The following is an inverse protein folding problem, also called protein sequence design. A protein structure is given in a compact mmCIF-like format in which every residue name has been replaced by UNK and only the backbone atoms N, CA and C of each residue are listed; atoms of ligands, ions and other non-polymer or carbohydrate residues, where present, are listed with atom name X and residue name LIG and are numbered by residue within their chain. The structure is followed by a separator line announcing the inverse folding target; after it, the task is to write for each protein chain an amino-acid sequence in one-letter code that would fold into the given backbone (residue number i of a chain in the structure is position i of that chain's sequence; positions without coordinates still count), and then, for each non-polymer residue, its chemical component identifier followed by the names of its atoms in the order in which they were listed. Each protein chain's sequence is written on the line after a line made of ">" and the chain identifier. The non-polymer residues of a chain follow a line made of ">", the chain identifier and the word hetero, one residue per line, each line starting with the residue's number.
data_IF_038703740598
#
_entry.id   IF_038703740598
#
_cell.length_a   1.000
_cell.length_b   1.000
_cell.length_c   1.000
_cell.angle_alpha   90.00
_cell.angle_beta   90.00
_cell.angle_gamma   90.00
#
_symmetry.space_group_name_H-M   'P 1'
#
loop_
_entity.id
_entity.type
_entity.pdbx_description
1 polymer ?
#
# COMPACT_ATOMS: atom_id res chain seq x y z
N UNK A 1 -16.74 39.64 41.81
CA UNK A 1 -16.92 38.74 42.63
C UNK A 1 -17.91 37.29 41.41
N UNK A 2 -18.74 37.56 40.62
CA UNK A 2 -19.23 37.06 39.37
C UNK A 2 -18.23 36.08 38.69
N UNK A 3 -17.70 36.40 38.51
CA UNK A 3 -16.59 36.09 37.49
C UNK A 3 -15.53 34.94 37.99
N UNK A 4 -15.16 35.14 39.17
CA UNK A 4 -14.57 34.49 39.83
C UNK A 4 -14.88 32.94 40.40
N UNK A 5 -16.50 33.05 40.65
CA UNK A 5 -17.19 31.97 40.88
C UNK A 5 -17.45 30.90 39.46
N UNK A 6 -17.48 31.70 38.36
CA UNK A 6 -17.54 31.20 37.33
C UNK A 6 -16.54 29.94 36.87
N UNK A 7 -15.80 30.33 36.97
CA UNK A 7 -14.25 29.91 36.45
C UNK A 7 -13.67 29.23 38.05
N UNK A 8 -14.15 29.19 39.07
CA UNK A 8 -14.02 27.77 39.64
C UNK A 8 -15.11 26.64 39.21
N UNK A 9 -15.79 26.94 39.30
CA UNK A 9 -16.97 26.47 38.54
C UNK A 9 -16.94 25.77 37.04
N UNK A 10 -16.15 26.47 36.34
CA UNK A 10 -15.23 25.60 34.85
C UNK A 10 -14.60 25.01 35.06
N UNK A 11 -13.10 25.22 36.37
CA UNK A 11 -12.24 24.68 36.84
C UNK A 11 -12.48 23.11 37.67
N UNK A 12 -13.85 23.34 37.93
CA UNK A 12 -14.06 22.55 38.67
C UNK A 12 -14.70 21.41 37.97
N UNK A 13 -15.51 21.59 36.16
CA UNK A 13 -16.06 21.04 35.40
C UNK A 13 -15.13 20.27 35.18
N UNK A 14 -14.20 20.88 34.49
CA UNK A 14 -12.86 20.37 33.83
C UNK A 14 -12.13 19.41 34.76
N UNK A 15 -11.96 19.44 35.71
CA UNK A 15 -10.94 18.24 36.75
C UNK A 15 -11.97 17.34 36.91
N UNK A 16 -13.51 17.64 37.04
CA UNK A 16 -14.20 16.32 37.15
C UNK A 16 -14.41 15.60 35.65
N UNK A 17 -14.36 16.17 34.91
CA UNK A 17 -14.11 15.59 33.23
C UNK A 17 -13.08 14.90 33.02
N UNK A 18 -11.82 15.52 33.70
CA UNK A 18 -10.44 14.86 33.71
C UNK A 18 -10.57 13.15 34.10
N UNK A 19 -11.14 13.56 35.56
CA UNK A 19 -11.26 12.77 36.63
C UNK A 19 -12.00 11.32 35.57
N UNK A 20 -13.34 11.58 35.39
CA UNK A 20 -14.63 11.23 34.30
C UNK A 20 -13.65 10.14 33.41
N UNK A 21 -12.30 10.98 32.69
CA UNK A 21 -12.04 10.17 31.59
C UNK A 21 -11.01 9.40 31.67
N UNK A 22 -10.26 9.67 33.08
CA UNK A 22 -9.18 9.22 33.29
C UNK A 22 -9.80 7.19 33.85
N UNK A 23 -11.33 7.14 34.97
CA UNK A 23 -11.82 6.12 35.41
C UNK A 23 -12.66 5.70 33.89
N UNK A 24 -12.98 6.05 32.65
CA UNK A 24 -12.98 5.46 31.72
C UNK A 24 -12.03 4.78 31.20
N UNK A 25 -11.11 5.08 31.10
CA UNK A 25 -9.83 4.74 30.32
C UNK A 25 -9.48 3.61 31.52
N UNK A 26 -9.11 3.68 32.11
CA UNK A 26 -8.75 2.37 33.91
C UNK A 26 -9.59 1.18 33.36
N UNK A 27 -11.39 1.83 33.84
CA UNK A 27 -12.36 0.65 32.90
C UNK A 27 -11.93 -0.42 32.00
N UNK A 28 -11.94 0.40 30.54
CA UNK A 28 -11.57 -0.17 29.78
C UNK A 28 -9.81 -0.97 29.67
N UNK A 29 -9.28 -0.24 30.29
CA UNK A 29 -7.97 -0.99 30.51
C UNK A 29 -8.21 -2.61 31.49
N UNK A 30 -8.76 -2.42 32.65
CA UNK A 30 -9.52 -3.51 33.45
C UNK A 30 -10.24 -5.21 32.54
N UNK A 31 -11.13 -3.97 32.17
CA UNK A 31 -12.37 -4.68 30.85
C UNK A 31 -11.14 -6.08 29.94
N UNK A 32 -10.52 -5.15 29.11
CA UNK A 32 -8.98 -5.78 28.21
C UNK A 32 -8.79 -6.74 28.87
N UNK A 33 -7.96 -6.31 30.03
CA UNK A 33 -6.93 -7.19 30.51
C UNK A 33 -7.54 -8.66 31.42
N UNK A 34 -9.05 -8.20 32.06
CA UNK A 34 -9.78 -9.59 32.27
C UNK A 34 -10.08 -10.37 31.42
N UNK A 35 -10.25 -9.78 29.99
CA UNK A 35 -10.56 -10.88 29.39
C UNK A 35 -9.41 -11.32 28.64
N UNK A 36 -8.10 -10.59 28.69
CA UNK A 36 -7.17 -10.97 27.90
C UNK A 36 -5.88 -12.21 28.74
N UNK A 37 -6.12 -11.68 30.08
CA UNK A 37 -5.13 -12.35 31.50
C UNK A 37 -5.52 -13.81 31.20
N UNK A 38 -6.59 -14.21 31.20
CA UNK A 38 -6.94 -15.99 31.10
C UNK A 38 -6.60 -16.23 30.10
N UNK A 39 -6.65 -15.93 28.77
CA UNK A 39 -6.14 -16.27 27.72
C UNK A 39 -4.30 -16.17 27.26
N UNK A 40 -3.70 -15.58 28.20
CA UNK A 40 -2.46 -15.55 28.09
C UNK A 40 -1.50 -16.46 28.17
N UNK A 41 0.01 -16.65 27.10
CA UNK A 41 0.78 -18.28 26.79
C UNK A 41 0.76 -18.26 28.65
N UNK A 42 1.26 -19.71 28.93
CA UNK A 42 1.79 -20.10 30.00
C UNK A 42 3.41 -18.74 30.45
N UNK A 43 3.60 -19.02 29.35
CA UNK A 43 5.01 -18.09 29.95
C UNK A 43 4.98 -16.44 29.81
N UNK A 44 3.84 -16.16 29.82
CA UNK A 44 4.17 -14.27 29.92
C UNK A 44 3.33 -14.15 31.31
N UNK A 45 3.90 -13.83 32.18
CA UNK A 45 3.83 -13.29 33.37
C UNK A 45 2.93 -11.94 33.55
N UNK A 46 1.90 -11.65 34.54
CA UNK A 46 0.78 -10.77 34.71
C UNK A 46 1.34 -9.97 34.47
N UNK A 47 2.48 -9.19 34.77
CA UNK A 47 2.92 -7.96 34.73
C UNK A 47 3.21 -7.79 32.96
N UNK A 48 3.69 -8.77 32.51
CA UNK A 48 3.71 -8.66 30.89
C UNK A 48 2.44 -8.73 30.04
N UNK A 49 1.36 -9.60 30.79
CA UNK A 49 0.46 -9.37 29.81
C UNK A 49 -0.48 -8.17 30.42
N UNK A 50 -0.52 -7.40 31.12
CA UNK A 50 -0.78 -5.94 31.69
C UNK A 50 -0.20 -4.69 30.71
N UNK A 51 1.32 -5.19 30.49
CA UNK A 51 1.99 -4.33 29.06
C UNK A 51 1.81 -4.44 28.05
N UNK A 52 1.30 -5.96 27.42
CA UNK A 52 0.84 -6.20 26.27
C UNK A 52 -0.59 -5.99 26.50
N UNK A 53 -1.32 -6.00 26.89
CA UNK A 53 -2.60 -5.36 26.84
C UNK A 53 -2.82 -3.72 26.78
N UNK A 54 -1.87 -3.17 27.59
CA UNK A 54 -1.79 -1.75 27.55
C UNK A 54 -1.20 -1.19 25.63
N UNK A 55 -0.09 -2.13 25.55
CA UNK A 55 0.46 -1.52 24.12
C UNK A 55 -0.69 -2.18 22.90
N UNK A 56 -1.49 -3.16 23.30
CA UNK A 56 -2.56 -3.59 22.10
C UNK A 56 -3.76 -2.50 21.87
N UNK A 57 -4.39 -2.03 23.15
CA UNK A 57 -4.94 -0.73 23.38
C UNK A 57 -4.53 0.43 22.49
N UNK A 58 -3.36 0.88 23.22
CA UNK A 58 -2.75 2.25 22.40
C UNK A 58 -2.55 1.66 20.78
N UNK A 59 -2.36 0.41 20.22
CA UNK A 59 -2.27 0.04 18.64
C UNK A 59 -3.49 0.04 18.09
N UNK A 60 -4.94 -0.26 18.79
CA UNK A 60 -5.88 -0.35 18.43
C UNK A 60 -6.76 1.21 18.57
N UNK A 61 -6.32 2.32 19.07
CA UNK A 61 -6.44 3.37 18.93
C UNK A 61 -6.01 4.16 17.98
N UNK A 62 -4.82 3.62 17.43
CA UNK A 62 -4.09 4.70 16.77
C UNK A 62 -3.63 3.88 15.11
N UNK A 63 -3.68 2.74 15.05
CA UNK A 63 -3.28 1.97 13.86
C UNK A 63 -4.74 1.02 13.70
N UNK A 64 -5.06 1.05 12.36
CA UNK A 64 -5.73 -0.08 11.68
C UNK A 64 -4.79 -1.34 11.25
N UNK A 65 -4.12 -2.41 11.80
CA UNK A 65 -3.30 -3.48 11.67
C UNK A 65 -3.98 -4.65 10.36
N UNK A 66 -3.25 -4.87 9.85
CA UNK A 66 -3.97 -6.34 8.78
C UNK A 66 -2.80 -7.01 9.02
N UNK A 67 -2.82 -8.00 9.25
CA UNK A 67 -2.01 -9.12 9.33
C UNK A 67 -2.26 -10.62 8.46
N UNK A 68 -1.33 -10.44 7.84
CA UNK A 68 -1.01 -12.55 7.32
C UNK A 68 -0.13 -13.12 7.52
N UNK A 69 -0.12 -14.34 8.08
CA UNK A 69 0.95 -15.20 7.98
C UNK A 69 0.76 -15.40 9.84
N UNK A 70 -0.20 -15.16 10.86
CA UNK A 70 0.42 -15.38 11.98
C UNK A 70 0.45 -16.79 12.71
N UNK A 71 0.03 -17.78 11.49
CA UNK A 71 0.23 -19.02 12.25
C UNK A 71 1.32 -19.58 11.55
N UNK A 72 2.29 -18.57 11.34
CA UNK A 72 3.53 -18.98 10.74
C UNK A 72 4.51 -18.49 12.28
N UNK A 73 4.02 -18.13 13.18
CA UNK A 73 4.90 -17.97 14.59
C UNK A 73 4.38 -19.03 15.35
N UNK A 74 5.85 -20.42 15.73
CA UNK A 74 5.74 -21.77 16.25
C UNK A 74 5.23 -21.52 17.51
N UNK A 75 4.49 -22.14 18.04
CA UNK A 75 3.27 -22.28 19.19
C UNK A 75 4.70 -22.33 20.66
N UNK A 76 5.43 -23.15 20.08
CA UNK A 76 6.52 -23.71 21.39
C UNK A 76 8.00 -23.39 19.89
N UNK A 77 9.25 -23.72 20.87
CA UNK A 77 10.19 -23.65 20.36
C UNK A 77 11.29 -22.52 20.33
N UNK A 78 12.35 -21.88 20.64
CA UNK A 78 12.76 -20.90 19.58
C UNK A 78 12.65 -20.45 18.76
N UNK A 79 12.31 -19.11 17.99
CA UNK A 79 12.42 -18.60 16.73
C UNK A 79 12.89 -17.19 16.61
N UNK A 80 14.02 -16.91 15.97
CA UNK A 80 14.38 -15.35 15.69
C UNK A 80 13.65 -14.86 14.62
N UNK A 81 13.10 -13.87 15.72
CA UNK A 81 12.04 -12.66 14.55
C UNK A 81 12.93 -11.94 13.88
N UNK A 82 12.56 -11.54 12.63
CA UNK A 82 14.09 -10.93 11.81
C UNK A 82 12.54 -9.43 10.65
N UNK A 83 12.76 -8.53 11.60
CA UNK A 83 12.37 -7.45 10.97
C UNK A 83 12.61 -6.25 10.42
N UNK A 84 11.90 -5.35 9.19
CA UNK A 84 12.53 -3.90 8.63
C UNK A 84 12.44 -3.47 10.30
N UNK A 85 13.16 -2.01 10.18
CA UNK A 85 12.79 -1.05 11.38
C UNK A 85 12.72 0.17 10.46
N UNK A 86 10.76 0.77 10.54
CA UNK A 86 10.72 1.44 10.13
C UNK A 86 10.48 2.70 11.08
N UNK A 87 10.07 2.80 12.08
CA UNK A 87 9.75 3.10 13.12
C UNK A 87 9.31 2.71 14.77
N UNK A 88 9.52 3.69 15.43
CA UNK A 88 9.45 2.81 17.26
C UNK A 88 8.53 2.33 18.39
N UNK A 89 7.15 2.60 17.10
CA UNK A 89 6.23 1.29 17.72
C UNK A 89 6.08 0.14 16.66
N UNK A 90 7.15 -0.13 15.95
CA UNK A 90 7.29 -1.70 15.28
C UNK A 90 7.53 -2.74 16.84
N UNK A 91 8.20 -1.85 17.53
CA UNK A 91 8.66 -2.97 18.74
C UNK A 91 7.24 -3.19 19.30
N UNK A 92 6.15 -2.37 19.44
CA UNK A 92 4.76 -2.44 20.04
C UNK A 92 4.09 -3.67 18.90
N UNK A 93 3.86 -3.25 17.68
CA UNK A 93 3.11 -3.92 16.65
C UNK A 93 4.08 -5.68 16.87
N UNK A 94 4.80 -5.69 16.85
CA UNK A 94 5.60 -6.94 16.55
C UNK A 94 5.18 -7.97 18.03
N UNK A 95 5.61 -6.65 19.07
CA UNK A 95 4.81 -7.60 20.87
C UNK A 95 3.97 -7.84 20.78
N UNK A 96 3.05 -7.48 20.07
CA UNK A 96 1.38 -7.82 20.28
C UNK A 96 0.60 -8.40 19.62
N UNK A 97 1.50 -9.08 18.45
CA UNK A 97 0.96 -9.91 17.30
C UNK A 97 1.58 -11.59 17.86
N UNK A 98 2.31 -11.52 19.01
CA UNK A 98 3.11 -12.89 19.33
C UNK A 98 1.86 -13.50 20.58
N UNK A 99 1.28 -14.35 20.96
CA UNK A 99 0.85 -14.86 21.91
C UNK A 99 1.76 -15.66 22.79
N UNK A 100 3.12 -15.68 22.65
CA UNK A 100 4.21 -15.89 23.52
C UNK A 100 4.90 -14.66 23.83
N UNK A 101 6.01 -14.68 24.62
CA UNK A 101 6.27 -13.24 24.90
C UNK A 101 8.01 -13.15 24.42
N UNK A 102 8.02 -12.26 23.48
CA UNK A 102 8.82 -11.73 22.39
C UNK A 102 9.87 -10.82 23.57
N UNK A 103 11.51 -11.04 23.05
CA UNK A 103 12.31 -10.63 23.96
C UNK A 103 13.04 -9.76 22.54
N UNK A 104 13.02 -8.59 22.62
CA UNK A 104 13.54 -7.62 21.96
C UNK A 104 15.30 -7.19 22.30
N UNK A 105 15.72 -6.82 21.04
CA UNK A 105 17.26 -6.38 21.66
C UNK A 105 17.00 -4.66 21.62
N UNK A 106 16.89 -4.38 22.40
CA UNK A 106 16.91 -2.81 23.00
C UNK A 106 18.38 -2.31 23.07
N UNK A 107 18.70 -1.13 22.04
CA UNK A 107 19.34 -0.26 22.74
C UNK A 107 19.65 0.23 24.29
N UNK A 108 21.15 0.05 24.71
CA UNK A 108 21.63 -0.01 26.10
C UNK A 108 20.78 1.55 26.67
N UNK A 109 21.06 2.19 26.24
CA UNK A 109 20.67 3.56 26.36
C UNK A 109 19.37 4.10 27.18
N UNK A 110 18.43 3.16 26.62
CA UNK A 110 17.16 2.66 27.27
C UNK A 110 16.85 2.06 28.87
N UNK A 111 17.88 1.52 29.12
CA UNK A 111 17.74 1.06 30.77
C UNK A 111 18.20 2.04 31.39
N UNK A 112 18.59 2.98 31.57
CA UNK A 112 19.26 4.53 31.52
C UNK A 112 17.94 5.32 32.62
N UNK A 113 16.79 5.24 31.64
CA UNK A 113 15.56 5.59 31.61
C UNK A 113 14.73 5.44 32.45
N UNK A 114 14.43 5.89 33.38
CA UNK A 114 13.45 5.13 34.84
C UNK A 114 11.99 4.58 34.14
N UNK A 115 11.56 5.35 32.96
CA UNK A 115 10.19 4.72 32.77
C UNK A 115 10.30 3.54 31.41
N UNK A 116 11.42 3.85 30.78
CA UNK A 116 12.06 2.87 29.63
C UNK A 116 12.51 1.87 30.10
N UNK A 117 12.99 2.08 31.30
CA UNK A 117 14.06 1.12 31.41
C UNK A 117 13.42 0.13 32.46
N UNK A 118 12.29 0.61 33.43
CA UNK A 118 11.25 -0.38 33.54
C UNK A 118 10.45 -1.22 32.69
N UNK A 119 9.78 -0.97 31.55
CA UNK A 119 9.53 -1.06 30.67
C UNK A 119 10.23 -2.45 29.40
N UNK A 120 11.55 -1.94 29.54
CA UNK A 120 12.55 -2.97 28.97
C UNK A 120 12.93 -4.28 30.25
N UNK A 121 13.06 -4.28 31.75
CA UNK A 121 12.81 -5.01 32.31
C UNK A 121 11.92 -5.90 32.57
N UNK A 122 10.58 -5.57 32.41
CA UNK A 122 9.31 -5.99 32.49
C UNK A 122 8.91 -6.76 30.86
N UNK A 123 9.77 -6.53 30.01
CA UNK A 123 9.46 -7.04 28.48
C UNK A 123 10.65 -8.33 28.82
N UNK A 124 11.92 -7.98 28.94
CA UNK A 124 13.04 -8.95 29.69
C UNK A 124 13.92 -8.59 28.43
N UNK A 125 13.83 -7.32 27.72
CA UNK A 125 14.63 -6.78 26.66
C UNK A 125 16.40 -7.41 26.78
N UNK A 126 16.65 -7.63 25.33
CA UNK A 126 18.49 -7.62 25.71
C UNK A 126 19.20 -6.74 25.29
N UNK A 127 19.52 -5.64 26.47
CA UNK A 127 20.46 -4.86 25.52
C UNK A 127 21.73 -4.85 24.79
N UNK A 128 21.69 -4.14 23.65
CA UNK A 128 22.94 -3.95 22.98
C UNK A 128 23.47 -2.60 22.81
N UNK A 129 24.68 -2.60 22.87
CA UNK A 129 25.86 -1.32 22.50
C UNK A 129 26.92 -2.01 21.45
N UNK A 130 27.62 -1.16 21.40
CA UNK A 130 29.22 -1.13 20.47
C UNK A 130 29.77 -2.44 21.19
N UNK A 131 29.98 -1.80 22.38
CA UNK A 131 30.73 -2.61 23.46
C UNK A 131 30.32 -4.32 24.13
N UNK A 132 29.08 -4.40 24.63
CA UNK A 132 28.16 -5.33 24.52
C UNK A 132 27.38 -6.14 23.67
N UNK A 133 27.94 -6.16 22.39
CA UNK A 133 27.33 -6.64 20.99
C UNK A 133 27.72 -8.19 21.24
N UNK A 134 28.65 -8.66 21.69
CA UNK A 134 29.01 -10.24 22.26
C UNK A 134 28.37 -10.37 22.58
N UNK A 135 28.01 -9.92 23.92
CA UNK A 135 26.82 -10.56 24.99
C UNK A 135 25.59 -10.71 24.91
N UNK A 136 25.39 -9.63 24.31
CA UNK A 136 23.62 -9.47 23.23
C UNK A 136 23.52 -10.53 22.69
N UNK A 137 25.06 -11.05 21.76
CA UNK A 137 24.52 -12.63 20.98
C UNK A 137 24.17 -13.50 21.60
N UNK A 138 25.33 -13.83 22.20
CA UNK A 138 25.42 -15.14 23.67
C UNK A 138 23.92 -15.18 24.36
N UNK A 139 23.23 -13.85 24.88
CA UNK A 139 22.24 -13.99 25.90
C UNK A 139 21.05 -14.05 24.35
N UNK A 140 20.93 -13.64 23.64
CA UNK A 140 19.87 -14.26 22.70
C UNK A 140 20.01 -15.75 22.58
N UNK A 141 21.19 -16.15 22.09
CA UNK A 141 21.39 -17.36 21.41
C UNK A 141 21.06 -18.36 22.91
N UNK A 142 21.18 -18.12 24.07
CA UNK A 142 21.23 -18.77 25.25
C UNK A 142 18.93 -18.96 25.06
N UNK A 143 18.62 -17.55 24.87
CA UNK A 143 17.28 -17.44 25.11
C UNK A 143 16.50 -18.65 23.79
N UNK A 144 16.70 -18.42 22.58
CA UNK A 144 16.52 -19.22 21.83
C UNK A 144 16.45 -20.57 21.94
N UNK A 145 17.77 -21.19 22.64
CA UNK A 145 17.88 -22.56 23.07
C UNK A 145 17.03 -22.83 24.12
N UNK A 146 16.32 -21.85 25.06
CA UNK A 146 15.44 -22.06 26.17
C UNK A 146 14.26 -22.09 25.41
N UNK A 147 14.04 -21.95 24.21
CA UNK A 147 12.72 -22.11 23.36
C UNK A 147 11.96 -20.86 23.50
N UNK A 148 12.33 -19.52 23.57
CA UNK A 148 12.15 -18.41 23.24
C UNK A 148 11.98 -18.02 22.45
N UNK A 149 10.59 -16.42 22.01
CA UNK A 149 11.36 -15.92 20.91
C UNK A 149 11.80 -14.37 21.04
N UNK A 150 13.29 -14.72 20.39
CA UNK A 150 13.43 -13.25 19.90
C UNK A 150 13.71 -12.43 19.13
N UNK A 151 13.48 -11.00 18.81
CA UNK A 151 13.27 -10.26 17.86
C UNK A 151 14.57 -9.25 17.62
N UNK A 152 15.06 -9.42 16.56
CA UNK A 152 15.68 -8.48 16.04
C UNK A 152 15.49 -7.62 14.70
N UNK A 153 16.06 -6.49 15.03
CA UNK A 153 15.84 -5.31 13.49
C UNK A 153 17.08 -5.41 13.05
N UNK A 154 17.68 -6.17 12.12
CA UNK A 154 18.78 -6.67 11.97
C UNK A 154 19.47 -4.82 11.12
N UNK A 155 19.06 -4.23 10.57
CA UNK A 155 19.32 -2.69 10.47
C UNK A 155 19.83 -1.88 11.48
N UNK A 156 19.92 -2.05 12.46
CA UNK A 156 20.29 -1.68 13.58
C UNK A 156 20.29 -0.18 13.82
N UNK A 157 19.34 0.32 13.42
CA UNK A 157 18.69 1.60 13.44
C UNK A 157 17.33 1.70 12.32
N UNK A 158 16.88 2.90 13.03
CA UNK A 158 15.53 3.17 11.89
C UNK A 158 15.72 3.91 10.65
N UNK A 159 15.06 3.08 9.90
CA UNK A 159 15.21 3.71 8.51
C UNK A 159 14.93 5.40 8.51
N UNK A 160 15.80 5.66 7.45
CA UNK A 160 15.97 7.24 6.83
C UNK A 160 15.06 7.34 5.77
N UNK A 161 15.16 7.00 4.71
CA UNK A 161 14.59 7.01 3.43
C UNK A 161 12.73 5.88 3.52
N UNK A 162 12.91 5.01 4.57
CA UNK A 162 11.56 4.44 4.48
C UNK A 162 11.60 2.78 3.53
N UNK A 163 13.00 2.76 3.51
CA UNK A 163 12.71 1.19 2.45
C UNK A 163 14.02 0.49 3.52
N UNK A 164 14.25 -1.17 3.09
CA UNK A 164 15.26 -1.63 3.93
C UNK A 164 16.34 -1.20 4.20
N UNK A 165 16.93 -1.23 4.92
CA UNK A 165 18.88 -0.79 4.71
C UNK A 165 19.51 -1.87 5.05
N UNK A 166 21.10 -2.07 4.72
CA UNK A 166 21.65 -3.28 4.90
C UNK A 166 21.31 -4.02 5.83
N UNK A 167 21.18 -5.14 6.46
CA UNK A 167 21.65 -5.91 7.18
C UNK A 167 22.75 -6.40 7.85
N UNK A 168 22.86 -6.31 9.24
CA UNK A 168 23.96 -6.38 10.12
C UNK A 168 24.42 -7.79 10.24
N UNK A 169 25.44 -8.33 10.15
CA UNK A 169 25.89 -9.99 10.79
C UNK A 169 25.01 -10.48 11.59
N UNK A 170 25.14 -9.18 12.88
CA UNK A 170 24.84 -10.02 13.95
C UNK A 170 23.56 -10.96 14.23
N UNK A 171 22.55 -10.78 13.39
CA UNK A 171 21.16 -11.81 13.23
C UNK A 171 22.28 -13.29 13.28
N UNK A 172 22.80 -13.71 12.21
CA UNK A 172 23.48 -14.98 11.70
C UNK A 172 24.20 -15.41 12.29
N UNK A 173 25.02 -14.37 13.52
CA UNK A 173 25.88 -15.33 14.68
C UNK A 173 24.56 -15.98 15.70
N UNK A 174 23.40 -15.33 15.87
CA UNK A 174 22.59 -15.57 17.09
C UNK A 174 21.80 -16.74 16.76
N UNK A 175 21.29 -16.74 15.23
CA UNK A 175 20.57 -17.99 14.83
C UNK A 175 21.48 -19.55 14.78
N UNK A 176 22.66 -18.93 14.39
CA UNK A 176 23.48 -20.30 14.50
C UNK A 176 23.67 -20.69 15.83
N UNK A 177 23.96 -19.17 16.90
CA UNK A 177 24.24 -20.30 18.15
C UNK A 177 22.73 -20.85 19.10
N UNK A 178 22.09 -20.25 18.80
CA UNK A 178 20.45 -20.44 19.33
C UNK A 178 20.08 -21.35 18.53
N UNK A 179 20.26 -22.22 17.65
CA UNK A 179 20.21 -23.80 16.53
C UNK A 179 18.26 -23.19 16.00
N UNK A 180 18.37 -21.90 16.22
CA UNK A 180 16.42 -21.59 16.00
C UNK A 180 16.59 -21.43 14.52
N UNK A 181 15.26 -21.51 13.77
CA UNK A 181 14.54 -21.07 12.78
C UNK A 181 14.83 -19.55 12.62
N UNK A 182 15.09 -19.25 11.45
CA UNK A 182 14.89 -17.55 11.44
C UNK A 182 13.11 -17.48 10.88
N UNK A 183 12.51 -16.52 11.69
CA UNK A 183 11.16 -16.18 10.91
C UNK A 183 11.07 -14.55 10.31
N UNK A 184 10.86 -14.38 8.80
CA UNK A 184 11.36 -13.29 8.41
C UNK A 184 9.69 -12.63 8.56
N UNK A 185 9.63 -11.15 9.02
CA UNK A 185 8.52 -10.07 9.23
C UNK A 185 8.69 -8.64 8.15
N UNK A 186 7.44 -8.59 7.47
CA UNK A 186 7.63 -6.97 7.24
C UNK A 186 6.42 -6.77 7.36
N UNK A 187 7.06 -4.97 7.80
CA UNK A 187 5.82 -4.49 8.36
C UNK A 187 5.73 -2.95 7.23
N UNK A 188 4.69 -2.82 6.89
CA UNK A 188 4.53 -1.68 5.88
C UNK A 188 3.49 -0.69 6.66
N UNK A 189 3.17 0.73 6.34
CA UNK A 189 2.22 1.80 6.34
C UNK A 189 3.06 2.69 7.72
N UNK A 190 4.26 2.51 8.19
CA UNK A 190 4.78 2.97 9.31
C UNK A 190 5.09 4.14 9.14
N UNK A 191 6.12 4.13 7.83
CA UNK A 191 6.67 5.25 7.50
C UNK A 191 6.16 6.53 7.19
N UNK A 192 6.28 7.73 7.60
CA UNK A 192 5.07 8.52 7.65
C UNK A 192 4.55 8.84 9.11
N UNK A 193 4.17 7.97 9.76
CA UNK A 193 4.04 7.74 11.19
C UNK A 193 5.02 8.97 12.11
N UNK A 194 4.03 8.95 13.31
CA UNK A 194 4.42 10.42 14.05
C UNK A 194 5.86 9.67 15.15
N UNK A 195 6.10 8.65 14.59
CA UNK A 195 7.39 8.06 15.71
C UNK A 195 8.28 7.15 14.34
N UNK A 196 7.70 7.77 13.43
CA UNK A 196 8.99 7.46 12.09
C UNK A 196 10.06 8.34 11.60
N UNK A 197 11.29 8.43 11.45
CA UNK A 197 12.00 9.61 10.87
C UNK A 197 11.61 10.34 9.35
N UNK A 198 10.55 10.06 8.86
CA UNK A 198 9.88 10.56 7.86
C UNK A 198 9.68 12.44 7.54
N UNK A 199 10.13 12.49 7.06
CA UNK A 199 10.69 14.32 7.19
C UNK A 199 11.70 14.88 7.73
N UNK A 200 12.88 14.04 8.19
CA UNK A 200 13.76 14.11 8.76
C UNK A 200 13.43 14.19 10.97
N UNK A 201 12.69 14.20 10.91
CA UNK A 201 12.35 14.40 12.54
C UNK A 201 11.20 13.51 12.72
N UNK A 202 11.09 13.00 13.97
CA UNK A 202 10.24 11.53 14.65
C UNK A 202 9.52 12.95 16.07
N UNK A 203 8.28 12.46 16.44
CA UNK A 203 7.48 12.93 17.45
C UNK A 203 6.63 13.67 17.02
N UNK A 204 7.15 14.86 16.68
CA UNK A 204 6.98 16.16 16.31
C UNK A 204 5.86 16.65 14.79
N UNK A 205 5.12 16.00 14.73
CA UNK A 205 5.08 15.94 13.67
C UNK A 205 3.43 15.71 13.71
N UNK A 206 2.14 16.18 13.24
CA UNK A 206 1.05 15.86 12.68
C UNK A 206 0.51 14.61 12.28
N UNK A 207 -0.42 13.51 12.39
CA UNK A 207 -0.72 12.43 12.14
C UNK A 207 -1.46 12.73 10.32
N UNK A 208 -0.83 12.47 9.04
CA UNK A 208 -1.47 12.62 8.22
C UNK A 208 -3.12 11.79 7.69
N UNK A 209 -2.85 10.44 8.33
CA UNK A 209 -3.96 9.56 8.75
C UNK A 209 -4.32 8.98 10.25
N UNK A 210 -5.55 8.75 10.42
CA UNK A 210 -5.74 8.80 11.93
C UNK A 210 -7.10 7.83 12.16
N UNK A 211 -7.19 6.61 12.29
CA UNK A 211 -6.11 5.69 12.62
C UNK A 211 -5.35 5.28 11.07
N UNK A 212 -3.87 4.80 11.37
CA UNK A 212 -3.11 5.09 10.59
C UNK A 212 -2.67 3.29 9.73
N UNK A 213 -3.44 2.97 8.45
CA UNK A 213 -3.42 1.63 7.62
C UNK A 213 -1.52 1.16 8.20
N UNK A 214 -1.62 -0.28 8.91
CA UNK A 214 -0.59 -0.76 9.09
C UNK A 214 -0.54 -2.45 8.67
N UNK A 215 0.15 -2.43 7.38
CA UNK A 215 0.30 -4.41 6.87
C UNK A 215 1.19 -4.83 7.57
N UNK A 216 0.82 -6.28 7.76
CA UNK A 216 2.26 -7.19 8.56
C UNK A 216 2.24 -8.28 7.50
N UNK A 217 3.28 -8.98 7.27
CA UNK A 217 3.29 -10.22 6.72
C UNK A 217 4.33 -11.25 7.50
N UNK A 218 4.16 -11.95 8.07
CA UNK A 218 4.54 -12.89 8.49
C UNK A 218 5.21 -14.17 7.84
N UNK A 219 6.21 -14.56 7.01
CA UNK A 219 6.35 -15.44 5.98
C UNK A 219 7.07 -17.00 6.95
N UNK A 220 7.04 -17.75 6.26
CA UNK A 220 7.66 -18.85 6.66
C UNK A 220 8.80 -19.14 7.38
N UNK A 221 9.00 -19.58 8.80
CA UNK A 221 10.41 -19.76 9.36
C UNK A 221 11.03 -20.59 8.51
N UNK A 222 12.62 -20.37 8.50
CA UNK A 222 13.74 -21.29 7.73
C UNK A 222 15.26 -21.46 8.37
N UNK A 223 15.55 -22.50 8.06
CA UNK A 223 16.55 -22.86 9.10
C UNK A 223 17.86 -21.83 9.05
N UNK A 224 18.38 -21.52 10.29
CA UNK A 224 19.41 -20.63 9.95
C UNK A 224 21.03 -20.60 9.13
N UNK A 225 20.84 -22.07 8.46
CA UNK A 225 21.56 -21.90 7.51
C UNK A 225 21.58 -21.53 5.94
N UNK A 226 20.55 -21.01 5.81
CA UNK A 226 20.16 -20.70 4.99
C UNK A 226 19.82 -18.86 5.11
N UNK A 227 20.43 -18.08 6.06
CA UNK A 227 20.58 -16.83 6.41
C UNK A 227 21.12 -15.92 5.35
N UNK A 228 21.65 -16.01 4.35
CA UNK A 228 21.91 -15.35 3.13
C UNK A 228 20.65 -15.30 2.56
N UNK A 229 19.81 -15.81 2.71
CA UNK A 229 18.24 -15.44 1.74
C UNK A 229 17.16 -14.32 2.69
N UNK A 230 18.21 -13.90 4.18
CA UNK A 230 16.82 -13.03 4.66
C UNK A 230 16.31 -12.16 3.98
N UNK A 231 17.46 -11.46 3.43
CA UNK A 231 17.23 -9.77 2.89
C UNK A 231 16.37 -10.30 2.01
N UNK A 232 16.58 -11.19 0.92
CA UNK A 232 15.78 -11.31 -0.30
C UNK A 232 14.30 -11.48 0.27
N UNK A 233 13.89 -12.71 1.41
CA UNK A 233 12.71 -13.11 1.90
C UNK A 233 11.97 -11.88 2.52
N UNK A 234 13.00 -10.74 3.29
CA UNK A 234 12.15 -9.54 3.59
C UNK A 234 11.56 -8.73 2.46
N UNK A 235 12.17 -8.39 1.67
CA UNK A 235 12.48 -7.51 0.69
C UNK A 235 11.38 -8.08 0.12
N UNK A 236 11.04 -9.51 -0.28
CA UNK A 236 9.31 -10.41 -1.29
C UNK A 236 8.33 -10.17 0.04
N UNK A 237 8.32 -10.43 1.46
CA UNK A 237 7.20 -9.75 2.20
C UNK A 237 6.87 -8.06 2.40
N UNK A 238 7.83 -7.51 1.88
CA UNK A 238 7.75 -5.77 1.89
C UNK A 238 6.89 -5.81 1.04
N UNK A 239 7.20 -6.46 -0.11
CA UNK A 239 6.63 -6.51 -1.41
C UNK A 239 4.75 -6.73 -1.31
N UNK A 240 4.55 -7.86 -0.63
CA UNK A 240 3.63 -8.31 -0.40
C UNK A 240 2.47 -7.72 1.13
N UNK A 241 3.77 -6.70 2.06
CA UNK A 241 3.06 -6.31 2.61
C UNK A 241 2.37 -4.75 1.98
N UNK A 242 2.94 -4.19 1.80
CA UNK A 242 2.93 -3.15 0.46
C UNK A 242 1.53 -3.15 -0.26
N UNK A 243 1.61 -4.66 -0.92
CA UNK A 243 0.09 -5.05 -2.16
C UNK A 243 -1.16 -4.86 -0.83
N UNK A 244 -1.27 -4.89 0.50
CA UNK A 244 -1.89 -5.37 1.50
C UNK A 244 -2.79 -3.94 1.43
N UNK A 245 -2.44 -2.98 1.20
CA UNK A 245 -2.87 -1.15 1.65
C UNK A 245 -4.13 -1.17 0.72
N UNK A 246 -4.88 -0.79 1.79
CA UNK A 246 -6.53 -0.22 1.11
C UNK A 246 -6.34 0.64 -0.06
N UNK A 247 -5.52 1.47 -0.15
CA UNK A 247 -5.72 2.53 -1.65
C UNK A 247 -5.10 1.79 -3.09
N UNK A 248 -4.78 0.88 -2.85
CA UNK A 248 -4.25 -0.48 -3.97
C UNK A 248 -5.64 -1.21 -3.95
N UNK A 249 -6.48 -1.35 -3.40
CA UNK A 249 -7.84 -1.93 -3.88
C UNK A 249 -8.69 -1.54 -4.36
N UNK A 250 -8.22 -0.34 -5.06
CA UNK A 250 -9.32 1.13 -5.38
C UNK A 250 -9.39 0.59 -6.90
N UNK A 251 -10.22 1.23 -7.77
CA UNK A 251 -10.82 1.04 -9.46
C UNK A 251 -9.72 2.00 -10.13
N UNK A 252 -8.55 1.69 -10.97
CA UNK A 252 -7.96 2.85 -11.57
C UNK A 252 -9.06 3.74 -12.44
N UNK A 253 -9.97 3.68 -12.78
CA UNK A 253 -10.76 4.68 -13.95
C UNK A 253 -11.43 5.62 -12.59
N UNK A 254 -11.80 5.06 -11.34
CA UNK A 254 -12.46 5.71 -10.23
C UNK A 254 -11.30 7.04 -9.29
N UNK A 255 -10.25 6.58 -9.62
CA UNK A 255 -8.79 6.87 -8.60
C UNK A 255 -8.66 8.33 -9.83
N UNK A 256 -8.71 7.47 -11.43
CA UNK A 256 -8.15 8.73 -12.36
C UNK A 256 -8.95 9.79 -12.43
N UNK A 257 -10.67 9.40 -12.34
CA UNK A 257 -11.77 10.12 -12.55
C UNK A 257 -11.11 11.04 -11.31
N UNK A 258 -11.64 10.94 -9.91
CA UNK A 258 -11.45 11.76 -8.88
C UNK A 258 -10.17 12.81 -8.97
N UNK A 259 -8.83 12.48 -9.67
CA UNK A 259 -7.78 13.32 -9.48
C UNK A 259 -7.85 13.95 -10.76
N UNK A 260 -8.77 13.94 -12.02
CA UNK A 260 -8.96 14.70 -12.67
C UNK A 260 -9.81 15.62 -12.44
N UNK A 261 -10.95 15.30 -11.55
CA UNK A 261 -12.00 16.18 -11.04
C UNK A 261 -11.57 17.01 -9.90
N UNK A 262 -10.48 16.96 -9.19
CA UNK A 262 -10.11 17.40 -8.51
C UNK A 262 -8.71 18.38 -8.94
N UNK A 263 -8.10 18.23 -10.04
CA UNK A 263 -7.69 19.05 -10.67
C UNK A 263 -8.23 20.49 -11.46
N UNK A 264 -9.54 19.75 -11.93
CA UNK A 264 -10.90 21.26 -12.27
C UNK A 264 -10.20 21.73 -13.29
N UNK A 265 -10.06 23.05 -12.90
CA UNK A 265 -9.43 23.90 -14.27
C UNK A 265 -8.00 24.12 -14.67
N UNK A 266 -7.34 23.33 -13.34
CA UNK A 266 -6.09 23.42 -13.51
C UNK A 266 -5.44 22.63 -15.08
N UNK A 267 -4.43 22.63 -15.87
CA UNK A 267 -4.19 21.81 -16.78
C UNK A 267 -3.57 20.84 -16.54
N UNK A 268 -4.12 19.61 -16.73
CA UNK A 268 -3.95 18.33 -16.87
C UNK A 268 -3.00 17.28 -18.40
N UNK A 269 -3.10 17.94 -18.76
CA UNK A 269 -2.31 17.15 -20.37
C UNK A 269 -2.07 18.29 -21.41
N UNK A 270 -0.85 18.79 -22.10
CA UNK A 270 -0.35 19.49 -22.97
C UNK A 270 0.06 18.39 -24.29
N UNK A 271 -0.70 18.58 -25.48
CA UNK A 271 -0.62 18.04 -26.52
C UNK A 271 0.05 18.95 -27.47
N UNK A 272 1.29 18.23 -28.05
CA UNK A 272 2.32 18.79 -29.22
C UNK A 272 2.07 18.35 -30.34
N UNK A 273 0.87 17.41 -30.61
CA UNK A 273 1.24 16.12 -31.56
C UNK A 273 1.07 17.18 -33.42
N UNK A 274 0.45 18.61 -33.20
CA UNK A 274 0.21 19.31 -34.31
C UNK A 274 0.59 20.84 -33.24
N UNK A 275 -0.12 21.22 -33.32
CA UNK A 275 -0.24 23.05 -32.30
C UNK A 275 -0.74 22.27 -30.93
N UNK A 276 0.45 23.26 -30.43
CA UNK A 276 0.30 23.42 -29.01
C UNK A 276 -0.87 23.25 -28.52
N UNK A 277 -1.47 22.78 -27.41
CA UNK A 277 -3.57 22.71 -27.00
C UNK A 277 -3.11 21.75 -25.38
N UNK A 278 -4.05 22.63 -24.62
CA UNK A 278 -4.01 22.77 -23.29
C UNK A 278 -5.23 22.36 -23.14
N UNK A 279 -5.33 21.06 -22.12
CA UNK A 279 -6.55 20.20 -21.98
C UNK A 279 -6.81 20.24 -20.36
N UNK A 280 -7.47 20.93 -19.85
CA UNK A 280 -7.80 21.47 -17.86
C UNK A 280 -8.39 19.64 -17.92
N UNK A 281 -8.04 19.18 -16.14
CA UNK A 281 -8.55 17.90 -15.56
C UNK A 281 -9.92 17.84 -15.88
N UNK A 282 -10.86 18.54 -15.75
CA UNK A 282 -12.20 18.49 -16.00
C UNK A 282 -12.11 18.33 -17.62
N UNK A 283 -11.81 19.05 -18.41
CA UNK A 283 -12.28 18.97 -19.89
C UNK A 283 -11.72 17.42 -20.50
N UNK A 284 -10.75 16.77 -19.93
CA UNK A 284 -10.18 15.63 -20.33
C UNK A 284 -10.86 14.42 -19.49
N UNK A 285 -11.76 14.61 -18.23
CA UNK A 285 -12.56 13.63 -17.73
C UNK A 285 -13.66 13.68 -18.15
N UNK A 286 -14.29 14.75 -19.12
CA UNK A 286 -15.56 14.62 -19.65
C UNK A 286 -15.55 14.14 -20.74
N UNK A 287 -14.42 14.46 -21.84
CA UNK A 287 -14.13 13.80 -23.18
C UNK A 287 -13.59 12.22 -22.69
N UNK A 288 -13.08 11.87 -22.02
CA UNK A 288 -12.68 10.39 -21.61
C UNK A 288 -14.06 10.26 -21.26
N UNK A 289 -15.19 10.15 -20.43
CA UNK A 289 -16.71 9.92 -19.85
C UNK A 289 -17.36 9.93 -20.65
N UNK A 290 -17.96 11.04 -22.03
CA UNK A 290 -18.47 10.51 -22.89
C UNK A 290 -18.06 9.19 -23.84
N UNK A 291 -16.75 9.10 -24.17
CA UNK A 291 -16.01 7.94 -25.10
C UNK A 291 -16.09 6.62 -24.27
N UNK A 292 -16.44 6.71 -22.85
CA UNK A 292 -16.56 5.27 -21.92
C UNK A 292 -17.90 4.94 -22.42
N UNK A 293 -19.00 6.08 -22.59
CA UNK A 293 -20.46 5.58 -22.99
C UNK A 293 -19.96 5.15 -24.53
N UNK A 294 -19.16 5.37 -25.59
CA UNK A 294 -18.94 5.05 -26.62
C UNK A 294 -18.91 3.93 -26.94
N UNK A 295 -17.54 3.41 -26.14
CA UNK A 295 -16.78 2.33 -25.88
C UNK A 295 -17.86 0.87 -24.90
N UNK A 296 -19.02 1.53 -24.59
CA UNK A 296 -20.21 0.39 -23.70
C UNK A 296 -20.99 0.16 -24.71
N UNK A 297 -21.52 0.82 -25.82
CA UNK A 297 -22.32 0.69 -26.91
C UNK A 297 -21.55 -0.15 -27.68
N UNK A 298 -20.04 -0.29 -28.22
CA UNK A 298 -19.80 -0.80 -29.25
C UNK A 298 -19.49 -1.76 -29.23
N UNK A 299 -18.70 -2.43 -28.07
CA UNK A 299 -18.35 -3.48 -27.72
C UNK A 299 -18.68 -4.06 -26.24
N UNK A 300 -18.83 -5.49 -25.95
CA UNK A 300 -19.05 -6.13 -24.75
C UNK A 300 -17.42 -6.49 -24.09
N UNK A 301 -16.74 -6.48 -24.89
CA UNK A 301 -15.37 -7.08 -25.01
C UNK A 301 -14.83 -6.12 -23.50
N UNK A 302 -14.24 -7.03 -22.32
CA UNK A 302 -13.02 -6.89 -21.67
C UNK A 302 -12.10 -5.54 -22.35
N UNK A 303 -11.48 -6.01 -23.07
CA UNK A 303 -10.50 -5.25 -23.72
C UNK A 303 -11.01 -4.39 -25.14
N UNK A 304 -10.06 -3.63 -25.24
CA UNK A 304 -10.57 -2.51 -26.29
C UNK A 304 -8.46 -2.20 -26.79
N UNK A 305 -8.04 -2.56 -28.44
CA UNK A 305 -6.98 -2.05 -28.87
C UNK A 305 -7.20 -1.01 -29.65
N UNK A 306 -5.86 -0.54 -29.14
CA UNK A 306 -5.51 0.96 -28.72
C UNK A 306 -4.24 1.05 -29.95
N UNK A 307 -4.54 1.75 -31.27
CA UNK A 307 -3.51 1.70 -31.90
C UNK A 307 -3.33 3.49 -32.60
N UNK A 308 -2.72 4.29 -31.86
CA UNK A 308 -2.98 5.35 -31.78
C UNK A 308 -1.15 6.02 -31.60
N UNK A 309 -0.48 6.75 -32.29
CA UNK A 309 0.25 7.94 -31.43
C UNK A 309 0.12 8.61 -30.05
N UNK A 310 1.48 8.63 -29.26
CA UNK A 310 1.02 10.02 -28.55
C UNK A 310 0.59 10.79 -28.96
N UNK A 311 -0.80 11.52 -28.01
CA UNK A 311 -1.70 12.58 -28.34
C UNK A 311 -2.62 12.28 -27.09
N UNK A 312 -3.81 13.83 -27.52
CA UNK A 312 -5.24 13.34 -26.44
C UNK A 312 -5.94 12.51 -27.15
N UNK A 313 -5.99 11.98 -28.31
CA UNK A 313 -6.57 11.35 -28.96
C UNK A 313 -6.08 9.73 -27.97
N UNK A 314 -4.65 9.24 -27.77
CA UNK A 314 -4.75 7.83 -27.48
C UNK A 314 -4.84 8.21 -25.92
N UNK A 315 -4.78 9.56 -24.90
CA UNK A 315 -5.17 9.67 -23.80
C UNK A 315 -6.35 9.60 -23.51
N UNK A 316 -7.63 10.06 -24.05
CA UNK A 316 -8.96 10.00 -24.19
C UNK A 316 -8.99 8.78 -24.49
N UNK A 317 -8.80 7.98 -25.28
CA UNK A 317 -9.19 6.81 -25.78
C UNK A 317 -8.58 5.97 -24.57
N UNK A 318 -7.83 5.56 -23.91
CA UNK A 318 -7.04 5.19 -22.63
C UNK A 318 -7.71 5.17 -21.39
N UNK A 319 -7.93 6.91 -21.45
CA UNK A 319 -9.30 7.23 -19.92
C UNK A 319 -10.73 6.49 -20.43
N UNK A 320 -11.33 6.51 -21.78
CA UNK A 320 -12.70 6.30 -21.91
C UNK A 320 -12.43 4.45 -21.78
N UNK A 321 -11.44 3.54 -22.17
CA UNK A 321 -11.57 2.33 -21.50
C UNK A 321 -11.52 2.06 -20.53
N UNK A 322 -11.24 2.56 -19.17
CA UNK A 322 -10.71 2.97 -17.64
C UNK A 322 -12.18 3.02 -17.14
N UNK A 323 -12.55 4.49 -17.74
CA UNK A 323 -13.65 4.85 -16.80
C UNK A 323 -14.97 3.63 -17.79
N UNK A 324 -14.74 2.96 -18.71
CA UNK A 324 -15.89 2.36 -19.43
C UNK A 324 -15.84 0.32 -18.00
N UNK A 325 -14.56 0.43 -17.53
CA UNK A 325 -14.45 -0.81 -16.97
C UNK A 325 -13.50 -1.62 -17.78
N UNK A 326 -12.85 -1.26 -18.61
CA UNK A 326 -12.75 -2.11 -19.46
C UNK A 326 -10.81 -1.94 -19.51
N UNK A 327 -10.35 -3.05 -19.84
CA UNK A 327 -8.45 -3.20 -19.98
C UNK A 327 -7.91 -1.98 -21.11
N UNK A 328 -7.40 -0.72 -21.26
CA UNK A 328 -6.78 -0.65 -22.74
C UNK A 328 -5.84 -1.76 -23.38
N UNK A 329 -5.33 -2.21 -24.48
CA UNK A 329 -4.60 -2.57 -24.92
C UNK A 329 -4.12 -2.22 -25.64
N UNK A 330 -2.90 -1.11 -25.66
CA UNK A 330 -2.19 -0.35 -26.25
C UNK A 330 -1.06 -1.01 -27.49
N UNK A 331 -1.53 -1.46 -28.67
CA UNK A 331 -0.80 -2.03 -29.65
C UNK A 331 0.73 -1.04 -30.46
N UNK A 332 1.73 -1.55 -30.17
CA UNK A 332 2.65 -0.66 -31.15
C UNK A 332 2.27 -1.23 -32.54
N UNK A 333 2.48 -0.11 -32.98
CA UNK A 333 1.81 0.04 -34.69
C UNK A 333 3.18 -0.29 -35.67
N UNK A 334 4.43 -0.27 -34.93
CA UNK A 334 5.84 -1.05 -35.57
C UNK A 334 5.52 -2.29 -35.82
N UNK A 335 5.12 -3.30 -34.92
CA UNK A 335 5.46 -4.75 -35.46
C UNK A 335 4.31 -4.60 -36.85
N UNK A 336 5.30 -6.07 -37.46
CA UNK A 336 5.11 -6.69 -38.53
C UNK A 336 3.91 -7.40 -38.44
N UNK A 337 2.94 -7.42 -39.66
CA UNK A 337 1.73 -8.47 -39.49
C UNK A 337 1.51 -9.39 -38.72
N UNK A 338 2.41 -10.38 -38.67
CA UNK A 338 2.04 -11.44 -38.07
C UNK A 338 1.54 -10.96 -36.17
N UNK A 339 3.06 -10.33 -35.78
CA UNK A 339 2.79 -10.41 -34.63
C UNK A 339 1.73 -9.04 -34.14
N UNK A 340 1.48 -8.22 -34.79
CA UNK A 340 0.45 -7.50 -34.73
C UNK A 340 -1.09 -8.48 -34.78
N UNK A 341 -0.84 -9.09 -35.56
CA UNK A 341 -2.24 -10.45 -35.80
C UNK A 341 -2.64 -11.00 -34.38
N UNK A 342 -1.16 -11.63 -33.94
CA UNK A 342 -1.10 -12.52 -32.60
C UNK A 342 -1.50 -12.13 -31.69
N UNK A 343 -0.96 -10.68 -31.45
CA UNK A 343 -1.48 -9.55 -30.26
C UNK A 343 -2.86 -9.73 -30.38
N UNK A 344 -3.52 -8.90 -31.29
CA UNK A 344 -5.10 -9.16 -30.66
C UNK A 344 -5.91 -10.19 -31.08
N UNK A 345 -5.26 -11.38 -31.56
CA UNK A 345 -5.97 -12.69 -31.23
C UNK A 345 -5.75 -13.22 -29.78
N UNK A 346 -4.59 -13.06 -28.85
CA UNK A 346 -4.18 -12.90 -27.80
C UNK A 346 -4.75 -12.14 -26.77
N UNK A 347 -5.15 -11.37 -27.07
CA UNK A 347 -6.23 -10.16 -26.22
C UNK A 347 -7.67 -10.54 -26.57
N UNK A 348 -7.64 -11.05 -27.50
CA UNK A 348 -9.36 -11.25 -27.44
C UNK A 348 -10.17 -10.22 -27.97
N UNK A 349 -9.60 -9.41 -28.68
CA UNK A 349 -10.63 -7.63 -28.78
C UNK A 349 -11.44 -8.21 -29.51
N UNK A 350 -12.58 -7.31 -29.94
CA UNK A 350 -13.15 -7.42 -31.16
C UNK A 350 -13.32 -6.01 -31.68
N UNK A 351 -12.66 -4.93 -30.96
CA UNK A 351 -12.93 -3.50 -31.35
C UNK A 351 -11.79 -2.99 -31.24
N UNK A 352 -11.11 -2.28 -32.23
CA UNK A 352 -9.56 -1.03 -32.34
C UNK A 352 -9.59 0.31 -33.15
N UNK A 353 -9.34 0.80 -31.51
CA UNK A 353 -9.56 2.79 -31.85
C UNK A 353 -8.19 3.18 -32.29
N UNK A 354 -8.62 3.86 -33.15
CA UNK A 354 -7.52 4.57 -34.12
C UNK A 354 -8.27 6.48 -34.17
N UNK A 355 -7.46 6.60 -34.99
CA UNK A 355 -7.55 8.51 -36.06
C UNK A 355 -7.77 8.06 -37.09
N UNK A 356 -8.68 8.11 -38.06
CA UNK A 356 -8.46 8.00 -39.61
C UNK A 356 -7.30 8.27 -40.02
N UNK A 357 -6.69 9.49 -39.65
CA UNK A 357 -5.22 10.59 -40.36
C UNK A 357 -4.31 9.36 -40.28
N UNK A 358 -3.97 8.67 -39.03
CA UNK A 358 -3.42 8.17 -38.27
C UNK A 358 -3.67 6.69 -39.30
N UNK A 359 -4.88 6.04 -38.92
CA UNK A 359 -5.14 4.94 -40.10
C UNK A 359 -4.28 5.00 -41.51
N UNK A 360 -4.83 6.07 -42.00
CA UNK A 360 -4.14 5.95 -43.63
C UNK A 360 -2.43 6.51 -43.75
N UNK A 361 -1.43 7.13 -42.82
CA UNK A 361 -0.79 6.92 -43.17
C UNK A 361 -0.16 5.34 -42.50
N UNK A 362 -0.63 4.68 -41.48
CA UNK A 362 -0.22 3.70 -41.16
C UNK A 362 -0.20 2.70 -42.44
N UNK A 363 -1.60 2.75 -42.61
CA UNK A 363 -1.86 1.57 -43.69
C UNK A 363 -1.12 2.15 -45.32
N UNK A 364 -0.37 3.32 -45.78
CA UNK A 364 0.56 3.65 -46.59
C UNK A 364 2.17 2.79 -46.28
N UNK A 365 2.32 2.83 -44.96
CA UNK A 365 3.45 2.06 -44.36
C UNK A 365 3.50 0.65 -44.64
N UNK A 366 2.49 0.26 -43.90
CA UNK A 366 2.08 -0.68 -43.77
C UNK A 366 0.42 -1.33 -44.14
N UNK A 367 0.48 -1.46 -45.31
CA UNK A 367 -0.95 -1.95 -45.37
C UNK A 367 -1.79 -3.35 -45.69
N UNK A 368 -1.24 -4.12 -44.82
CA UNK A 368 -1.43 -5.43 -44.12
C UNK A 368 -1.28 -5.16 -42.96
N UNK A 369 -1.72 -4.13 -42.43
CA UNK A 369 -2.12 -4.36 -41.14
C UNK A 369 -2.86 -4.27 -40.40
N UNK A 370 -3.24 -5.58 -39.50
CA UNK A 370 -4.69 -6.09 -39.24
C UNK A 370 -5.45 -5.03 -38.26
N UNK A 371 -5.89 -4.64 -39.04
CA UNK A 371 -7.04 -3.84 -38.44
C UNK A 371 -8.46 -4.55 -37.63
N UNK A 372 -8.73 -5.77 -37.74
CA UNK A 372 -10.17 -6.67 -37.39
C UNK A 372 -11.32 -5.58 -37.79
N UNK A 373 -12.21 -6.72 -37.28
CA UNK A 373 -13.35 -6.34 -38.12
C UNK A 373 -14.80 -4.88 -37.42
N UNK A 374 -14.06 -4.31 -36.06
CA UNK A 374 -15.01 -3.13 -35.79
C UNK A 374 -13.69 -2.28 -35.59
N UNK A 375 -13.65 -0.71 -36.18
CA UNK A 375 -12.93 0.29 -35.50
C UNK A 375 -13.43 1.14 -35.48
N UNK A 376 -13.03 1.92 -34.68
CA UNK A 376 -13.69 3.09 -34.00
C UNK A 376 -12.36 4.25 -34.31
N UNK A 377 -13.35 4.78 -34.70
CA UNK A 377 -12.65 6.35 -35.34
C UNK A 377 -12.83 7.50 -34.18
N UNK A 378 -11.70 8.03 -33.64
CA UNK A 378 -11.97 9.26 -32.31
C UNK A 378 -12.49 10.21 -32.95
N UNK A 379 -12.12 10.66 -34.10
CA UNK A 379 -12.74 11.13 -35.28
C UNK A 379 -14.47 11.20 -34.99
N UNK A 380 -14.40 10.59 -35.78
CA UNK A 380 -16.50 10.08 -35.78
C UNK A 380 -16.88 10.11 -34.42
N UNK A 381 -15.76 10.11 -33.29
CA UNK A 381 -16.55 9.93 -31.85
C UNK A 381 -16.72 11.54 -31.41
N UNK A 382 -15.89 12.50 -32.02
CA UNK A 382 -15.71 13.59 -31.60
C UNK A 382 -16.80 14.31 -32.69
N UNK A 383 -17.11 13.78 -33.51
CA UNK A 383 -18.83 14.67 -34.74
C UNK A 383 -19.98 14.07 -34.51
N UNK A 384 -19.89 12.93 -34.26
CA UNK A 384 -20.97 12.32 -33.32
C UNK A 384 -22.04 12.28 -32.10
N UNK A 385 -20.75 13.32 -31.22
CA UNK A 385 -20.94 13.52 -30.06
C UNK A 385 -21.91 14.95 -29.66
N UNK A 386 -22.32 15.52 -29.74
CA UNK A 386 -23.18 16.48 -29.59
C UNK A 386 -22.32 17.27 -28.46
N UNK A 387 -22.08 18.46 -28.64
CA UNK A 387 -20.86 19.43 -27.67
C UNK A 387 -22.08 19.81 -26.92
N UNK A 388 -23.16 19.28 -26.89
CA UNK A 388 -23.79 19.21 -25.57
C UNK A 388 -23.62 18.42 -24.76
N UNK A 389 -23.66 17.36 -24.95
CA UNK A 389 -23.07 16.18 -24.29
C UNK A 389 -21.76 16.27 -23.30
N UNK A 390 -20.87 17.00 -24.01
CA UNK A 390 -19.82 17.06 -23.27
C UNK A 390 -19.93 18.17 -22.02
N UNK A 391 -20.68 19.36 -22.90
CA UNK A 391 -20.98 20.32 -22.07
C UNK A 391 -21.11 19.93 -20.86
N UNK A 392 -22.53 19.20 -21.14
CA UNK A 392 -23.28 18.79 -19.78
C UNK A 392 -22.44 18.20 -18.67
N UNK A 393 -21.84 16.95 -19.01
CA UNK A 393 -20.84 16.15 -18.53
C UNK A 393 -19.53 17.15 -17.65
N UNK A 394 -19.00 18.70 -18.42
CA UNK A 394 -18.31 19.29 -17.99
C UNK A 394 -18.69 19.83 -16.85
N UNK A 395 -20.44 20.37 -16.76
CA UNK A 395 -20.82 21.31 -15.74
C UNK A 395 -21.31 20.30 -14.70
N UNK A 396 -21.51 19.08 -14.81
CA UNK A 396 -21.81 17.98 -13.76
C UNK A 396 -20.18 17.86 -12.85
N UNK A 397 -19.09 17.86 -13.67
CA UNK A 397 -18.00 17.66 -12.91
C UNK A 397 -17.70 19.14 -11.85
N UNK A 398 -17.75 19.94 -13.11
CA UNK A 398 -17.31 21.28 -12.36
C UNK A 398 -18.26 21.76 -11.17
N UNK A 399 -19.92 21.60 -11.15
CA UNK A 399 -20.53 22.39 -10.36
C UNK A 399 -21.13 20.98 -9.35
N UNK A 400 -21.08 19.59 -9.51
CA UNK A 400 -21.04 18.43 -8.53
C UNK A 400 -19.86 18.47 -7.26
N UNK A 401 -20.61 18.11 -6.30
CA UNK A 401 -19.27 17.43 -5.40
C UNK A 401 -18.63 16.28 -6.32
N UNK A 402 -17.49 16.27 -5.95
CA UNK A 402 -16.32 15.08 -6.39
C UNK A 402 -16.93 13.99 -6.76
N UNK A 403 -18.03 13.37 -5.09
CA UNK A 403 -18.63 12.42 -5.11
C UNK A 403 -20.16 11.50 -5.67
N UNK A 404 -20.20 12.97 -6.11
CA UNK A 404 -21.64 12.93 -6.83
C UNK A 404 -21.39 12.42 -8.67
N UNK A 405 -20.59 13.13 -9.22
CA UNK A 405 -20.25 12.92 -10.03
C UNK A 405 -19.42 11.49 -10.52
N UNK A 406 -18.50 11.14 -9.72
CA UNK A 406 -18.45 9.69 -9.98
C UNK A 406 -19.19 8.62 -9.73
N UNK A 407 -19.74 9.20 -8.82
CA UNK A 407 -21.38 7.98 -9.16
C UNK A 407 -22.31 7.91 -10.30
N UNK A 408 -22.18 9.34 -10.73
CA UNK A 408 -22.62 9.24 -11.96
C UNK A 408 -22.13 8.61 -13.10
N UNK A 409 -20.87 8.36 -13.25
CA UNK A 409 -19.75 7.71 -14.30
C UNK A 409 -20.05 6.19 -13.89
N UNK A 410 -20.44 5.50 -12.69
CA UNK A 410 -21.16 3.83 -12.46
C UNK A 410 -19.75 3.25 -12.08
N UNK A 411 -19.15 3.73 -11.61
CA UNK A 411 -17.62 3.26 -11.50
C UNK A 411 -17.44 2.05 -10.25
N UNK A 412 -17.30 1.15 -10.49
CA UNK A 412 -16.82 0.63 -9.04
C UNK A 412 -15.75 1.07 -8.24
N UNK A 413 -16.38 0.61 -7.23
CA UNK A 413 -15.48 1.05 -5.79
C UNK A 413 -14.61 0.46 -5.55
N UNK A 414 -13.87 -0.66 -5.92
CA UNK A 414 -13.26 -1.58 -6.45
C UNK A 414 -12.41 -2.48 -7.23
N UNK A 415 -11.24 -2.43 -7.28
CA UNK A 415 -10.92 -3.28 -8.76
C UNK A 415 -9.62 -4.23 -8.37
N UNK A 416 -9.02 -4.09 -7.40
CA UNK A 416 -7.75 -4.76 -6.52
C UNK A 416 -6.83 -5.39 -7.87
N UNK A 417 -6.98 -6.95 -7.45
CA UNK A 417 -6.82 -7.52 -8.92
C UNK A 417 -7.30 -7.80 -9.62
N UNK A 418 -8.23 -7.49 -10.19
CA UNK A 418 -9.05 -7.29 -11.62
C UNK A 418 -7.96 -6.82 -12.24
N UNK A 419 -8.06 -7.26 -14.07
CA UNK A 419 -6.99 -7.01 -15.03
C UNK A 419 -7.39 -5.20 -15.55
N UNK A 420 -6.52 -4.03 -15.60
CA UNK A 420 -6.81 -2.82 -15.58
C UNK A 420 -6.24 -2.91 -17.16
N UNK A 421 -5.17 -3.50 -17.42
CA UNK A 421 -4.47 -3.16 -18.51
C UNK A 421 -3.92 -4.41 -18.72
N UNK A 422 -4.12 -4.39 -20.35
CA UNK A 422 -2.93 -5.61 -21.48
C UNK A 422 -1.97 -4.76 -21.91
N UNK A 423 -0.80 -5.22 -21.79
CA UNK A 423 0.87 -4.79 -22.49
C UNK A 423 1.33 -6.06 -22.83
N UNK A 424 1.50 -5.41 -24.63
CA UNK A 424 2.40 -6.87 -25.06
C UNK A 424 4.12 -6.04 -25.06
N UNK A 425 4.65 -6.72 -24.61
CA UNK A 425 6.32 -7.20 -24.20
C UNK A 425 6.77 -7.90 -25.61
N UNK A 426 8.30 -7.37 -26.15
CA UNK A 426 8.93 -8.73 -26.98
C UNK A 426 9.59 -9.54 -26.57
N UNK A 427 9.16 -10.72 -26.16
CA UNK A 427 9.37 -12.02 -25.69
C UNK A 427 10.93 -12.42 -26.47
N UNK A 428 11.72 -12.92 -25.62
CA UNK A 428 13.22 -13.30 -25.80
C UNK A 428 13.15 -14.82 -27.41
N UNK A 429 11.71 -15.02 -27.31
CA UNK A 429 11.32 -15.84 -28.32
C UNK A 429 11.18 -15.66 -29.75
N UNK A 430 10.94 -14.33 -29.54
CA UNK A 430 10.71 -13.51 -31.08
C UNK A 430 8.94 -13.54 -31.24
N UNK A 431 8.14 -14.09 -30.33
CA UNK A 431 6.30 -13.56 -30.53
C UNK A 431 6.73 -12.78 -28.46
N UNK A 432 5.29 -12.24 -29.33
CA UNK A 432 4.95 -11.53 -28.14
C UNK A 432 4.40 -11.49 -26.99
N UNK A 433 4.67 -11.64 -25.74
CA UNK A 433 4.28 -11.73 -24.47
C UNK A 433 3.13 -11.01 -23.98
N UNK A 434 1.75 -10.96 -23.92
CA UNK A 434 0.68 -10.17 -23.03
C UNK A 434 0.74 -10.41 -21.43
N UNK A 435 1.41 -9.19 -20.78
CA UNK A 435 1.26 -9.21 -19.76
C UNK A 435 0.51 -8.59 -19.17
N UNK A 436 -0.80 -9.19 -18.39
CA UNK A 436 -1.46 -8.53 -17.41
C UNK A 436 -1.25 -7.72 -16.15
N UNK A 437 -1.61 -6.65 -16.08
CA UNK A 437 -1.87 -5.27 -15.09
C UNK A 437 -3.17 -4.85 -14.45
N UNK A 438 -3.12 -5.50 -12.98
CA UNK A 438 -4.25 -5.35 -12.20
C UNK A 438 -3.96 -4.01 -12.00
N UNK A 439 -5.56 -3.45 -11.35
CA UNK A 439 -5.56 -2.06 -10.99
C UNK A 439 -4.67 -2.19 -9.85
N UNK A 440 -4.26 -2.63 -9.11
CA UNK A 440 -3.31 -2.77 -7.79
C UNK A 440 -1.90 -2.84 -8.61
N UNK A 441 -1.86 -3.47 -9.43
CA UNK A 441 -0.13 -2.82 -10.06
C UNK A 441 0.18 -1.37 -10.61
N UNK A 442 -0.98 -0.90 -10.84
CA UNK A 442 -0.87 0.43 -11.82
C UNK A 442 -0.97 1.41 -10.43
N UNK A 443 -1.59 1.29 -9.17
CA UNK A 443 -1.97 2.29 -8.32
C UNK A 443 -0.53 2.18 -7.32
#
# INVERSE_FOLDING_TARGET
>A
VPLLYSLGWFLLMIAVAFVAFGLLLLTIFLLAFAWRAPRRHQSMSLGYCAMHTLCWLLLKCGYTIRVRGLENIPAEGGVLLIANHVAYADVLVMGVMSRRPVRFLSWEGFERHKFLGFMCRLMGTIPVSETKAKEAIIKSGEALARGEIVCIFPEGSLTRNGGLMQLRKGFELIARRGGAPILPVAIDGMWGSILSFSGGKSFWKLPKHFPRPVAVVIGKPFPASEHAKTRLRLLELAAEAFAMRASLEGHLGREVAEGLAKKGGAIALVDRTSARREFTGATLLALGWAFAGELKRRTKSKRVAIVLPPGVAAAVANLGCVLADKSPVNLNFSLGREQALSCLQRAEVDLVVTAGAFRSKLSEKSPDFPWGDQVLDVADFLTAHSRADIACRLGLIRFLPTSWALACMGLPKQGGDDEAALLFTSGSSGQPKGVRLSHRNIL
#
